data_IF_773906200827
#
_entry.id   IF_773906200827
#
_cell.length_a   1.000
_cell.length_b   1.000
_cell.length_c   1.000
_cell.angle_alpha   90.00
_cell.angle_beta   90.00
_cell.angle_gamma   90.00
#
_symmetry.space_group_name_H-M   'P 1'
#
loop_
_entity.id
_entity.type
_entity.pdbx_description
1 polymer ?
#
# COMPACT_ATOMS: atom_id res chain seq x y z
N UNK A 1 -47.24 4.41 -51.94
CA UNK A 1 -46.86 5.50 -50.78
C UNK A 1 -45.61 4.34 -50.09
N UNK A 2 -44.54 4.66 -50.37
CA UNK A 2 -43.24 3.76 -49.57
C UNK A 2 -43.12 4.13 -48.16
N UNK A 3 -43.20 3.76 -47.31
CA UNK A 3 -42.81 3.68 -45.95
C UNK A 3 -41.79 3.43 -45.71
N UNK A 4 -40.37 4.39 -45.89
CA UNK A 4 -39.44 3.66 -45.42
C UNK A 4 -39.04 3.60 -43.73
N UNK A 5 -39.02 2.38 -43.46
CA UNK A 5 -38.31 2.11 -42.03
C UNK A 5 -37.32 2.24 -42.04
N UNK A 6 -36.97 3.47 -40.81
CA UNK A 6 -35.11 3.94 -40.11
C UNK A 6 -35.12 2.80 -39.03
N UNK A 7 -34.30 2.34 -39.64
CA UNK A 7 -33.81 1.52 -38.11
C UNK A 7 -32.74 1.90 -37.44
N UNK A 8 -32.70 2.13 -36.13
CA UNK A 8 -31.73 2.96 -35.70
C UNK A 8 -30.29 1.71 -35.39
N UNK A 9 -29.72 2.57 -36.17
CA UNK A 9 -27.42 2.04 -35.84
C UNK A 9 -27.74 2.20 -34.26
N UNK A 10 -27.06 1.05 -33.48
CA UNK A 10 -26.98 1.25 -32.13
C UNK A 10 -25.27 1.39 -32.49
N UNK A 11 -24.86 2.40 -32.06
CA UNK A 11 -23.58 2.60 -31.76
C UNK A 11 -22.79 2.28 -30.26
N UNK A 12 -22.35 0.77 -30.11
CA UNK A 12 -21.17 0.30 -29.34
C UNK A 12 -19.95 1.39 -29.09
N UNK A 13 -20.15 2.21 -28.44
CA UNK A 13 -19.24 2.63 -27.94
C UNK A 13 -18.18 1.79 -26.91
N UNK A 14 -17.36 1.02 -27.28
CA UNK A 14 -16.49 0.37 -26.51
C UNK A 14 -15.16 1.23 -25.88
N UNK A 15 -15.33 2.00 -24.38
CA UNK A 15 -14.55 2.72 -23.95
C UNK A 15 -13.16 1.73 -24.11
N UNK A 16 -12.32 2.16 -24.65
CA UNK A 16 -10.92 1.26 -24.25
C UNK A 16 -10.10 2.62 -23.46
N UNK A 17 -10.53 2.23 -22.15
CA UNK A 17 -9.65 2.76 -20.97
C UNK A 17 -8.16 2.72 -21.71
N UNK A 18 -7.28 3.42 -22.10
CA UNK A 18 -5.94 3.22 -22.31
C UNK A 18 -5.39 3.56 -20.51
N UNK A 19 -5.23 2.47 -19.74
CA UNK A 19 -4.52 2.28 -18.69
C UNK A 19 -3.26 3.05 -18.49
N UNK A 20 -3.60 4.19 -17.72
CA UNK A 20 -2.02 4.67 -17.23
C UNK A 20 -1.09 3.53 -16.42
N UNK A 21 -0.01 3.69 -16.61
CA UNK A 21 1.03 2.65 -15.47
C UNK A 21 1.54 3.97 -14.59
N UNK A 22 1.05 3.66 -13.48
CA UNK A 22 2.04 4.45 -12.54
C UNK A 22 2.88 3.67 -11.66
N UNK A 23 4.08 3.51 -11.79
CA UNK A 23 4.94 2.63 -10.27
C UNK A 23 4.49 3.49 -9.37
N UNK A 24 4.29 2.84 -7.81
CA UNK A 24 3.58 3.21 -6.66
C UNK A 24 4.90 4.11 -6.15
N UNK A 25 4.69 5.76 -5.89
CA UNK A 25 5.48 5.90 -5.26
C UNK A 25 4.52 6.86 -3.53
N UNK A 26 5.21 5.88 -2.83
CA UNK A 26 4.13 5.63 -1.54
C UNK A 26 5.21 6.48 -0.45
N UNK A 27 5.63 7.91 -0.79
CA UNK A 27 6.14 8.31 0.55
C UNK A 27 5.33 8.91 1.33
N UNK A 28 4.02 8.78 1.26
CA UNK A 28 3.17 9.45 2.52
C UNK A 28 3.13 10.97 2.52
N UNK A 29 2.97 11.17 0.84
CA UNK A 29 2.63 12.22 1.10
C UNK A 29 3.10 13.92 1.83
N UNK A 30 2.28 15.06 2.79
CA UNK A 30 2.64 16.28 3.33
C UNK A 30 2.19 15.35 4.99
N UNK A 31 2.06 13.88 5.09
CA UNK A 31 1.49 13.50 6.51
C UNK A 31 2.68 13.07 7.49
N UNK A 32 2.68 13.82 8.40
CA UNK A 32 3.40 13.90 9.74
C UNK A 32 3.59 12.70 10.40
N UNK A 33 4.19 11.82 11.03
CA UNK A 33 3.61 10.82 11.62
C UNK A 33 5.11 10.71 12.78
N UNK A 34 4.56 10.48 14.32
CA UNK A 34 5.55 10.05 15.58
C UNK A 34 5.04 9.42 16.13
N UNK A 35 6.38 9.28 16.91
CA UNK A 35 6.53 8.08 17.74
C UNK A 35 5.63 8.43 19.00
N UNK A 36 5.72 7.34 19.42
CA UNK A 36 5.21 7.15 21.08
C UNK A 36 4.81 8.44 22.00
N UNK A 37 5.71 8.85 21.96
CA UNK A 37 6.26 9.91 23.72
C UNK A 37 5.82 11.40 22.58
N UNK A 38 5.11 11.34 21.19
CA UNK A 38 5.07 12.37 20.50
C UNK A 38 6.10 13.23 19.73
N UNK A 39 7.42 12.49 19.43
CA UNK A 39 8.38 12.73 18.87
C UNK A 39 8.27 12.47 17.65
N UNK A 40 9.06 13.25 16.29
CA UNK A 40 8.86 13.08 15.07
C UNK A 40 9.48 12.09 14.95
N UNK A 41 9.05 11.33 13.60
CA UNK A 41 9.95 9.79 13.11
C UNK A 41 10.95 10.56 12.49
N UNK A 42 12.28 9.94 12.74
CA UNK A 42 13.15 10.06 11.82
C UNK A 42 14.26 8.89 11.17
N UNK A 43 15.25 8.88 10.46
CA UNK A 43 15.81 7.99 9.74
C UNK A 43 16.32 6.93 11.16
N UNK A 44 16.79 7.87 12.28
CA UNK A 44 16.78 6.91 13.67
C UNK A 44 15.87 5.81 14.23
N UNK A 45 14.36 6.38 14.74
CA UNK A 45 13.11 5.82 15.14
C UNK A 45 12.00 5.56 14.16
N UNK A 46 11.97 5.73 12.89
CA UNK A 46 11.09 5.15 12.09
C UNK A 46 11.26 4.32 11.47
N UNK A 47 10.15 3.53 10.89
CA UNK A 47 10.42 2.75 9.85
C UNK A 47 8.78 2.77 9.27
N UNK A 48 9.20 2.73 7.79
CA UNK A 48 7.90 2.61 6.61
C UNK A 48 7.91 1.38 6.00
N UNK A 49 6.71 0.76 6.15
CA UNK A 49 6.14 -0.56 5.27
C UNK A 49 5.29 -0.35 4.41
N UNK A 50 5.15 -0.07 3.05
CA UNK A 50 4.33 -0.64 2.48
C UNK A 50 3.63 -1.60 1.79
N UNK A 51 2.32 -2.00 2.53
CA UNK A 51 1.56 -3.56 2.36
C UNK A 51 -0.05 -3.05 1.10
N UNK A 52 0.22 -4.47 0.58
CA UNK A 52 -1.03 -4.50 -0.10
C UNK A 52 -1.86 -5.13 0.66
N UNK A 53 -2.88 -5.08 0.97
CA UNK A 53 -4.09 -6.39 1.37
C UNK A 53 -4.66 -6.81 -0.40
N UNK A 54 -4.57 -8.32 -0.52
CA UNK A 54 -4.79 -8.85 -1.18
C UNK A 54 -6.39 -9.67 -0.88
N UNK A 55 -6.04 -9.86 0.12
CA UNK A 55 -7.98 -10.36 0.58
C UNK A 55 -8.03 -10.07 2.14
N UNK A 56 -9.73 -9.72 2.25
CA UNK A 56 -9.98 -9.16 3.58
C UNK A 56 -9.69 -7.44 3.95
N UNK A 57 -9.08 -7.73 5.27
CA UNK A 57 -8.98 -6.56 5.44
C UNK A 57 -7.38 -6.67 5.68
N UNK A 58 -6.55 -5.13 6.44
CA UNK A 58 -5.47 -5.04 6.99
C UNK A 58 -5.28 -5.48 8.52
N UNK A 59 -4.49 -6.75 8.41
CA UNK A 59 -4.15 -7.51 9.59
C UNK A 59 -3.83 -6.85 10.59
N UNK A 60 -4.23 -6.62 11.51
CA UNK A 60 -3.34 -5.59 13.01
C UNK A 60 -2.32 -6.77 13.58
N UNK A 61 -1.10 -5.95 13.54
CA UNK A 61 0.02 -6.88 14.31
C UNK A 61 -0.64 -7.35 15.86
N UNK A 62 -1.81 -6.45 16.41
CA UNK A 62 -1.64 -6.97 18.15
C UNK A 62 -2.72 -8.31 18.04
N UNK A 63 -2.75 -8.96 17.41
CA UNK A 63 -3.42 -10.72 16.72
C UNK A 63 -1.79 -11.33 17.62
N UNK A 64 -1.80 -12.40 18.92
CA UNK A 64 -1.24 -13.21 19.44
C UNK A 64 -0.67 -14.11 18.70
N UNK A 65 -1.10 -14.65 17.55
CA UNK A 65 -1.02 -15.43 16.79
C UNK A 65 -0.39 -15.58 15.62
N UNK A 66 0.21 -14.13 15.39
CA UNK A 66 1.19 -13.59 14.22
C UNK A 66 2.41 -13.34 14.60
N UNK A 67 2.75 -14.61 15.28
CA UNK A 67 4.71 -14.83 16.31
C UNK A 67 5.76 -14.44 15.48
N UNK A 68 5.59 -13.98 13.42
CA UNK A 68 7.30 -13.72 12.99
C UNK A 68 7.36 -12.27 13.19
N UNK A 69 8.25 -11.34 14.19
CA UNK A 69 8.47 -10.18 14.07
C UNK A 69 8.65 -9.57 12.98
N UNK A 70 9.35 -10.27 12.04
CA UNK A 70 10.57 -9.78 10.95
C UNK A 70 9.72 -9.77 9.62
N UNK A 71 8.33 -10.41 9.69
CA UNK A 71 7.71 -10.84 7.99
C UNK A 71 7.20 -9.41 7.73
N UNK A 72 6.69 -8.55 9.35
CA UNK A 72 6.18 -7.18 8.94
C UNK A 72 7.16 -6.19 8.13
N UNK A 73 8.63 -6.40 7.87
CA UNK A 73 9.53 -5.15 7.68
C UNK A 73 10.33 -6.14 6.76
N UNK A 74 9.79 -7.42 5.76
CA UNK A 74 10.48 -8.09 5.08
C UNK A 74 9.48 -7.86 3.57
N UNK A 75 10.44 -7.31 2.46
CA UNK A 75 9.78 -7.62 1.45
C UNK A 75 9.32 -8.97 0.96
N UNK A 76 8.03 -8.81 0.00
CA UNK A 76 8.24 -10.32 -0.88
C UNK A 76 7.17 -11.39 0.39
N UNK A 77 7.33 -10.96 1.90
CA UNK A 77 6.28 -11.45 2.62
C UNK A 77 5.12 -11.89 2.72
N UNK A 78 4.32 -12.64 3.00
CA UNK A 78 3.26 -12.78 3.05
C UNK A 78 2.60 -13.40 4.78
N UNK A 79 1.69 -12.27 4.93
CA UNK A 79 0.79 -12.38 6.05
C UNK A 79 -0.86 -13.06 6.32
N UNK A 80 -1.05 -14.06 6.43
CA UNK A 80 -2.05 -14.09 6.51
C UNK A 80 -2.67 -14.52 7.98
N UNK A 81 -3.96 -14.30 8.30
CA UNK A 81 -5.17 -14.72 9.12
C UNK A 81 -6.32 -14.67 8.95
N UNK A 82 -6.94 -15.52 8.89
CA UNK A 82 -8.07 -16.26 8.84
C UNK A 82 -8.07 -16.00 7.26
N UNK A 83 -9.25 -15.31 6.47
CA UNK A 83 -9.30 -14.91 5.10
C UNK A 83 -8.60 -14.11 5.19
N UNK A 84 -8.26 -13.15 5.59
CA UNK A 84 -7.38 -11.62 5.40
C UNK A 84 -5.57 -12.31 4.78
N UNK A 85 -5.34 -11.59 3.71
CA UNK A 85 -4.24 -11.52 2.99
C UNK A 85 -3.87 -10.79 2.78
N UNK A 86 -2.03 -10.27 3.54
CA UNK A 86 -1.51 -9.02 3.17
C UNK A 86 0.02 -9.56 2.58
N UNK A 87 0.70 -8.61 1.87
CA UNK A 87 1.94 -8.66 1.54
C UNK A 87 2.49 -7.44 1.77
N UNK A 88 3.76 -7.76 1.89
CA UNK A 88 4.85 -6.75 2.06
C UNK A 88 5.44 -6.63 0.87
N UNK A 89 5.22 -4.89 0.25
CA UNK A 89 6.08 -4.75 -0.62
C UNK A 89 7.14 -3.55 -0.76
N UNK A 90 7.52 -2.95 -0.18
CA UNK A 90 8.89 -2.17 0.50
C UNK A 90 8.92 -1.70 2.18
N UNK A 91 9.99 -1.50 2.10
CA UNK A 91 10.49 -0.71 3.81
C UNK A 91 11.11 0.24 3.64
N UNK A 92 11.25 1.53 4.18
CA UNK A 92 11.92 2.53 4.01
C UNK A 92 12.57 3.15 5.83
N UNK A 93 13.27 3.83 5.26
CA UNK A 93 14.18 4.89 6.60
C UNK A 93 13.52 5.71 6.56
N UNK A 94 13.75 6.38 5.09
CA UNK A 94 13.81 7.72 5.00
C UNK A 94 12.74 8.88 5.61
N UNK A 95 12.84 8.64 7.00
CA UNK A 95 12.26 9.80 7.63
C UNK A 95 13.29 11.12 7.92
N UNK A 96 12.54 12.22 7.55
CA UNK A 96 13.35 13.14 8.62
C UNK A 96 12.22 14.24 8.78
N UNK A 97 12.42 14.79 9.58
CA UNK A 97 11.25 15.88 10.46
C UNK A 97 9.78 15.51 10.27
N UNK A 98 9.43 13.87 10.74
CA UNK A 98 8.48 13.52 10.42
C UNK A 98 7.89 12.85 9.13
N UNK A 99 8.58 13.49 8.07
CA UNK A 99 7.80 13.38 6.81
C UNK A 99 8.50 12.07 6.22
N UNK A 100 8.07 11.16 5.51
CA UNK A 100 8.90 10.17 4.54
C UNK A 100 8.92 10.83 3.52
N UNK A 101 10.30 10.86 3.35
CA UNK A 101 11.04 11.00 2.08
C UNK A 101 10.59 10.43 0.64
N UNK A 102 10.13 10.86 0.24
CA UNK A 102 9.60 9.99 -1.25
C UNK A 102 10.71 9.55 -1.99
N UNK A 103 11.78 10.50 -2.33
CA UNK A 103 12.76 10.32 -3.07
C UNK A 103 13.96 9.20 -2.15
N UNK A 104 13.58 9.03 -1.00
CA UNK A 104 14.49 7.82 -0.08
C UNK A 104 13.35 6.73 0.03
N UNK A 105 12.37 6.65 -0.45
CA UNK A 105 11.46 5.33 -0.41
C UNK A 105 11.65 4.82 -1.77
N UNK A 106 11.89 3.13 -1.59
CA UNK A 106 12.33 2.68 -2.94
C UNK A 106 11.00 2.03 -3.47
N UNK A 107 11.35 2.66 -5.13
CA UNK A 107 10.30 2.26 -6.17
C UNK A 107 9.59 1.14 -6.35
N UNK A 108 8.49 0.98 -6.00
CA UNK A 108 8.14 -0.55 -6.41
C UNK A 108 6.95 -0.78 -7.74
N UNK A 109 8.04 -1.64 -8.67
CA UNK A 109 7.60 -1.45 -10.01
C UNK A 109 6.65 -2.63 -10.23
N UNK A 110 5.87 -2.23 -11.08
CA UNK A 110 4.60 -3.51 -11.49
C UNK A 110 5.20 -4.55 -11.60
N UNK A 111 6.64 -4.74 -11.93
CA UNK A 111 7.16 -6.16 -12.01
C UNK A 111 7.46 -6.88 -10.60
N UNK A 112 7.59 -5.93 -10.09
CA UNK A 112 8.02 -6.11 -8.03
C UNK A 112 6.89 -6.79 -7.57
N UNK A 113 5.40 -6.31 -7.68
CA UNK A 113 4.30 -6.41 -7.66
C UNK A 113 3.49 -7.73 -7.86
N UNK A 114 4.17 -7.98 -9.33
CA UNK A 114 3.52 -9.12 -10.06
C UNK A 114 4.71 -10.46 -9.14
N UNK A 115 6.18 -10.06 -8.89
CA UNK A 115 7.00 -11.07 -8.15
C UNK A 115 6.43 -11.37 -6.82
N UNK A 116 5.79 -10.49 -6.07
CA UNK A 116 5.39 -11.24 -4.90
C UNK A 116 3.74 -11.55 -4.69
N UNK A 117 3.57 -11.61 -5.99
CA UNK A 117 1.95 -11.73 -6.17
C UNK A 117 1.09 -11.18 -5.84
N UNK A 118 0.94 -9.54 -6.29
CA UNK A 118 -0.15 -8.56 -6.15
C UNK A 118 -0.86 -8.20 -7.66
N UNK A 119 -2.12 -8.02 -7.09
CA UNK A 119 -3.20 -8.30 -8.39
C UNK A 119 -3.55 -6.81 -8.27
N UNK A 120 -4.49 -6.50 -9.38
CA UNK A 120 -5.11 -5.49 -9.62
C UNK A 120 -6.48 -5.50 -8.69
N UNK A 121 -6.07 -3.85 -8.34
CA UNK A 121 -7.34 -4.02 -7.44
C UNK A 121 -7.10 -4.45 -5.88
N UNK A 122 -5.69 -4.71 -5.31
CA UNK A 122 -5.27 -5.07 -4.06
C UNK A 122 -5.30 -3.19 -3.49
N UNK A 123 -5.52 -3.33 -2.37
CA UNK A 123 -5.35 -2.28 -1.54
C UNK A 123 -3.90 -1.77 -0.98
N UNK A 124 -3.73 -0.65 -1.40
CA UNK A 124 -1.94 -0.40 -0.65
C UNK A 124 -2.26 0.22 0.59
N UNK A 125 -1.36 0.06 1.50
CA UNK A 125 -1.30 1.23 3.19
C UNK A 125 0.36 1.10 3.40
N UNK A 126 0.29 2.54 3.67
CA UNK A 126 1.60 2.91 4.48
C UNK A 126 1.60 2.60 6.15
N UNK A 127 2.49 1.93 6.94
CA UNK A 127 2.32 1.37 7.82
C UNK A 127 3.75 2.16 8.51
N UNK A 128 3.71 3.08 8.98
CA UNK A 128 4.63 3.84 9.40
C UNK A 128 4.83 3.52 11.28
N UNK A 129 6.01 2.90 11.42
CA UNK A 129 6.54 2.29 12.71
C UNK A 129 7.32 3.49 13.97
N UNK A 130 6.98 3.42 14.99
CA UNK A 130 7.82 3.40 16.35
C UNK A 130 9.07 2.74 16.41
N UNK A 131 10.00 2.58 15.60
CA UNK A 131 11.25 1.72 16.46
C UNK A 131 11.77 1.47 17.89
N UNK A 132 11.29 2.50 18.47
CA UNK A 132 11.73 2.54 19.69
C UNK A 132 11.11 1.19 20.61
N UNK A 133 10.04 0.91 20.22
CA UNK A 133 9.01 -0.33 20.68
C UNK A 133 9.18 -1.61 20.38
N UNK A 134 10.50 -1.52 19.19
CA UNK A 134 11.11 -3.19 18.95
C UNK A 134 11.73 -3.85 19.75
N UNK A 135 11.59 -4.76 19.86
CA UNK A 135 12.54 -6.00 19.97
C UNK A 135 13.73 -6.49 18.76
N UNK A 136 14.79 -6.13 19.13
CA UNK A 136 15.93 -6.60 18.37
C UNK A 136 15.87 -6.36 16.90
N UNK A 137 15.39 -5.01 16.65
CA UNK A 137 15.39 -4.64 15.83
C UNK A 137 13.81 -5.13 14.84
N UNK A 138 12.93 -5.68 15.39
CA UNK A 138 11.68 -5.98 14.78
C UNK A 138 10.40 -5.42 15.77
N UNK A 139 9.90 -5.59 14.88
CA UNK A 139 8.25 -5.46 15.81
C UNK A 139 8.00 -6.27 16.12
N UNK A 140 7.21 -6.62 17.30
CA UNK A 140 6.73 -7.13 18.24
C UNK A 140 5.32 -6.46 18.44
N UNK A 141 4.60 -7.90 19.04
CA UNK A 141 3.43 -7.57 19.77
C UNK A 141 3.60 -6.17 20.87
N UNK A 142 2.53 -5.19 20.13
CA UNK A 142 2.65 -4.29 21.30
C UNK A 142 3.40 -2.90 20.49
N UNK A 143 3.89 -3.37 19.73
CA UNK A 143 4.96 -2.25 18.85
C UNK A 143 3.85 -1.26 18.53
N UNK A 144 4.46 0.08 18.57
CA UNK A 144 3.49 0.96 18.04
C UNK A 144 3.84 1.13 16.34
N UNK A 145 2.53 1.96 15.96
CA UNK A 145 2.68 1.97 14.51
C UNK A 145 0.82 2.97 14.38
N UNK A 146 1.12 3.91 12.88
CA UNK A 146 -0.04 4.52 12.56
C UNK A 146 0.22 3.48 10.86
N UNK A 147 -1.41 3.56 10.54
CA UNK A 147 -1.66 3.16 8.90
C UNK A 147 -2.13 4.18 8.35
N UNK A 148 -1.47 4.27 6.95
CA UNK A 148 -2.05 5.51 6.41
C UNK A 148 -2.62 4.69 5.33
N UNK A 149 -4.09 4.58 4.82
CA UNK A 149 -4.25 4.39 3.58
C UNK A 149 -3.86 5.18 2.19
N UNK A 150 -3.39 4.26 1.39
CA UNK A 150 -2.73 5.48 0.14
C UNK A 150 -3.83 6.03 -0.83
N UNK A 151 -4.02 6.71 -1.35
CA UNK A 151 -4.83 7.26 -1.91
C UNK A 151 -4.23 8.07 -3.57
N UNK A 152 -5.14 8.10 -4.46
CA UNK A 152 -4.31 8.69 -5.59
C UNK A 152 -3.92 9.72 -5.84
N UNK A 153 -3.08 10.44 -6.29
CA UNK A 153 -2.61 11.70 -6.27
C UNK A 153 -4.07 12.66 -6.49
N UNK A 154 -4.20 13.45 -5.61
CA UNK A 154 -4.76 14.98 -5.69
C UNK A 154 -6.37 14.43 -5.47
N UNK A 155 -6.83 12.88 -4.63
CA UNK A 155 -8.03 13.25 -4.31
C UNK A 155 -7.78 11.82 -3.51
N UNK A 156 -7.60 12.08 -2.08
CA UNK A 156 -7.90 11.29 -0.72
C UNK A 156 -8.96 10.70 -0.64
N UNK A 157 -10.27 10.97 -1.57
CA UNK A 157 -11.55 9.84 -1.45
C UNK A 157 -11.18 8.66 -2.02
N UNK A 158 -10.43 8.31 -2.71
CA UNK A 158 -10.47 7.33 -3.50
C UNK A 158 -8.57 6.86 -3.37
N UNK A 159 -8.84 5.31 -2.96
CA UNK A 159 -7.83 4.39 -2.17
C UNK A 159 -7.31 4.01 -3.18
N UNK A 160 -5.68 4.27 -3.49
CA UNK A 160 -4.82 3.80 -4.30
C UNK A 160 -4.85 2.64 -3.98
N UNK A 161 -5.25 1.91 -5.66
CA UNK A 161 -4.78 0.30 -5.61
C UNK A 161 -3.55 -0.34 -6.16
N UNK A 162 -3.20 -1.47 -6.21
CA UNK A 162 -2.29 -2.24 -7.16
C UNK A 162 -2.72 -2.02 -8.63
N UNK A 163 -2.03 -1.28 -9.21
CA UNK A 163 -2.79 -1.54 -11.16
C UNK A 163 -1.73 -2.60 -11.27
N UNK A 164 -2.24 -3.56 -12.41
CA UNK A 164 -1.78 -4.07 -13.37
C UNK A 164 -2.57 -3.77 -14.84
N UNK A 165 -1.91 -4.76 -16.07
CA UNK A 165 -2.58 -5.19 -17.12
C UNK A 165 -3.54 -5.96 -16.59
N UNK A 166 -4.85 -5.58 -16.60
CA UNK A 166 -5.84 -6.10 -17.27
C UNK A 166 -5.81 -6.79 -19.07
N UNK A 167 -5.18 -8.10 -18.96
CA UNK A 167 -5.58 -8.71 -20.40
C UNK A 167 -6.33 -8.36 -20.85
#
# INVERSE_FOLDING_TARGET
MNKTLLTPILIILCFFSVTAYADIEWGGGNVKFYALDQTLLTNYNGLATLVAVRQGQLISMNQSDLEASDIWVSPGSMITDGENINIILAVSWAFDNGLLWMSGSPHVSTQTMKLYGVLPGDKLYLIAWDRNTFQWNHPVEGSNYTVLPLFIDGDITISATAYGDDD
#
